data_IF_584272489782
#
_entry.id   IF_584272489782
#
_cell.length_a   1.000
_cell.length_b   1.000
_cell.length_c   1.000
_cell.angle_alpha   90.00
_cell.angle_beta   90.00
_cell.angle_gamma   90.00
#
_symmetry.space_group_name_H-M   'P 1'
#
loop_
_entity.id
_entity.type
_entity.pdbx_description
1 polymer ?
#
# COMPACT_ATOMS: atom_id res chain seq x y z
N UNK A 1 -3.59 -12.35 3.08
CA UNK A 1 -3.89 -12.80 1.45
C UNK A 1 -2.58 -12.84 0.32
N UNK A 2 -1.58 -11.51 0.69
CA UNK A 2 -0.25 -11.47 0.16
C UNK A 2 0.34 -12.91 0.19
N UNK A 3 0.73 -13.39 1.37
CA UNK A 3 1.27 -14.81 1.41
C UNK A 3 0.70 -16.42 0.38
N UNK A 4 -0.77 -15.91 0.54
CA UNK A 4 -1.51 -17.29 0.29
C UNK A 4 -1.09 -17.12 -1.59
N UNK A 5 -1.30 -16.04 -2.22
CA UNK A 5 -1.17 -15.48 -3.79
C UNK A 5 -0.56 -14.72 -4.23
N UNK A 6 1.13 -15.12 -3.89
CA UNK A 6 2.42 -13.78 -3.97
C UNK A 6 2.15 -13.86 -6.00
N UNK A 7 1.82 -14.41 -6.46
CA UNK A 7 2.09 -14.76 -8.29
C UNK A 7 0.62 -13.27 -8.43
N UNK A 8 -0.45 -13.93 -7.70
CA UNK A 8 -2.01 -13.15 -8.02
C UNK A 8 -1.83 -11.60 -7.91
N UNK A 9 -1.25 -11.34 -6.73
CA UNK A 9 -1.13 -10.08 -6.08
C UNK A 9 0.22 -9.33 -6.93
N UNK A 10 0.78 -9.88 -7.50
CA UNK A 10 1.90 -9.39 -8.45
C UNK A 10 1.78 -8.82 -9.83
N UNK A 11 0.78 -10.00 -10.08
CA UNK A 11 0.56 -9.66 -12.28
C UNK A 11 -0.45 -8.91 -11.57
N UNK A 12 -1.48 -8.81 -11.34
CA UNK A 12 -2.66 -8.31 -10.87
C UNK A 12 -2.07 -6.01 -11.12
N UNK A 13 -1.45 -6.07 -9.89
CA UNK A 13 -0.83 -5.23 -9.36
C UNK A 13 -0.10 -4.11 -11.07
N UNK A 14 0.65 -5.00 -11.27
CA UNK A 14 1.39 -4.74 -12.73
C UNK A 14 0.92 -4.28 -13.58
N UNK A 15 -0.41 -5.30 -13.82
CA UNK A 15 -1.21 -4.56 -14.82
C UNK A 15 -2.16 -3.77 -14.94
N UNK A 16 -2.82 -3.72 -13.37
CA UNK A 16 -3.50 -2.37 -13.33
C UNK A 16 -2.87 -1.48 -13.48
N UNK A 17 -1.52 -1.17 -13.04
CA UNK A 17 -0.64 -0.36 -13.29
C UNK A 17 -0.64 0.09 -14.32
N UNK A 18 0.39 -0.61 -14.89
CA UNK A 18 0.94 -0.21 -16.74
C UNK A 18 -0.78 -0.19 -17.53
N UNK A 19 -1.96 -1.04 -17.52
CA UNK A 19 -3.03 -0.25 -17.97
C UNK A 19 -3.38 1.74 -17.62
N UNK A 20 -3.92 1.99 -16.78
CA UNK A 20 -4.12 2.85 -16.05
C UNK A 20 -3.06 4.00 -16.49
N UNK A 21 -2.11 3.95 -16.33
CA UNK A 21 -0.94 4.68 -16.31
C UNK A 21 -0.75 5.39 -18.16
N UNK A 22 -1.27 3.71 -18.57
CA UNK A 22 -0.86 4.02 -20.47
C UNK A 22 -2.28 4.56 -21.04
N UNK A 23 -3.43 3.88 -20.14
CA UNK A 23 -4.45 4.43 -20.98
C UNK A 23 -5.19 5.91 -20.65
N UNK A 24 -4.23 6.51 -19.33
CA UNK A 24 -4.37 8.15 -18.76
C UNK A 24 -3.47 8.98 -19.93
N UNK A 25 -2.32 8.35 -19.98
CA UNK A 25 -1.91 9.03 -21.21
C UNK A 25 -2.43 9.46 -23.08
N UNK A 26 -3.04 8.33 -22.96
CA UNK A 26 -3.72 7.92 -24.38
C UNK A 26 -4.47 8.73 -24.51
N UNK A 27 -5.00 9.27 -23.39
CA UNK A 27 -6.61 9.65 -23.04
C UNK A 27 -5.96 11.13 -23.19
N UNK A 28 -4.90 11.94 -23.04
CA UNK A 28 -4.18 13.62 -22.65
C UNK A 28 -4.40 13.27 -21.21
N UNK A 29 -4.50 12.68 -19.97
CA UNK A 29 -4.37 13.13 -18.66
C UNK A 29 -3.43 13.60 -18.34
N UNK A 30 -3.08 15.06 -18.10
CA UNK A 30 -2.25 15.60 -17.77
C UNK A 30 -1.18 15.17 -16.03
N UNK A 31 -2.50 15.23 -15.49
CA UNK A 31 -1.80 14.96 -13.90
C UNK A 31 -2.14 13.82 -13.58
N UNK A 32 -1.58 12.95 -12.96
CA UNK A 32 -1.90 11.53 -12.54
C UNK A 32 -1.30 11.26 -11.29
N UNK A 33 -1.82 10.77 -10.16
CA UNK A 33 -1.89 10.34 -9.04
C UNK A 33 -1.21 8.88 -8.75
N UNK A 34 -0.58 8.33 -8.30
CA UNK A 34 -0.42 6.95 -8.10
C UNK A 34 -0.51 6.81 -6.92
N UNK A 35 -1.39 5.71 -6.12
CA UNK A 35 -1.49 6.00 -5.08
C UNK A 35 -0.45 4.21 -4.43
N UNK A 36 0.42 4.38 -3.53
CA UNK A 36 2.18 3.32 -2.89
C UNK A 36 1.09 3.29 -1.87
N UNK A 37 2.35 2.10 -0.90
CA UNK A 37 1.82 1.69 0.47
C UNK A 37 2.92 1.83 1.30
N UNK A 38 3.19 1.91 2.20
CA UNK A 38 4.23 2.03 3.38
C UNK A 38 4.70 0.39 3.11
N UNK A 39 3.94 -0.43 2.70
CA UNK A 39 5.15 -1.84 2.41
C UNK A 39 6.15 -1.73 2.03
N UNK A 40 6.17 -0.69 0.64
CA UNK A 40 7.12 -0.42 -0.52
C UNK A 40 8.54 -0.12 0.20
N UNK A 41 9.09 0.16 1.61
CA UNK A 41 10.07 0.79 2.04
C UNK A 41 10.72 -0.48 2.39
N UNK A 42 12.12 -0.06 1.84
CA UNK A 42 12.94 -1.54 2.66
C UNK A 42 12.28 -1.98 4.20
N UNK A 43 12.66 -3.57 4.52
CA UNK A 43 12.51 -3.94 5.60
C UNK A 43 13.25 -3.75 6.61
N UNK A 44 14.71 -3.13 6.37
CA UNK A 44 15.62 -3.13 7.40
C UNK A 44 16.18 -1.19 6.85
N UNK A 45 15.10 -0.24 7.44
CA UNK A 45 15.49 0.61 7.28
C UNK A 45 15.29 1.85 8.53
N UNK A 46 15.87 2.93 8.35
CA UNK A 46 15.88 3.90 9.41
C UNK A 46 14.66 4.48 9.81
N UNK A 47 14.26 4.74 10.74
CA UNK A 47 12.92 5.75 10.86
C UNK A 47 13.05 7.29 10.99
N UNK A 48 12.69 8.76 10.96
CA UNK A 48 11.54 8.10 10.06
C UNK A 48 11.92 7.69 7.95
N UNK A 49 10.80 7.08 8.06
CA UNK A 49 11.52 7.08 6.13
C UNK A 49 11.22 8.03 5.55
N UNK A 50 11.99 8.50 4.43
CA UNK A 50 11.42 9.71 3.60
C UNK A 50 11.87 8.72 2.10
N UNK A 51 11.27 9.64 1.34
CA UNK A 51 10.85 9.52 -0.48
C UNK A 51 12.29 8.77 -1.12
N UNK A 52 13.45 9.19 -0.42
CA UNK A 52 14.72 8.47 -1.32
C UNK A 52 15.34 7.31 -0.88
N UNK A 53 14.65 6.63 0.71
CA UNK A 53 14.90 5.31 0.72
C UNK A 53 14.33 4.21 -0.29
N UNK A 54 13.33 4.65 -1.15
CA UNK A 54 12.06 3.58 -1.55
C UNK A 54 13.12 2.56 -1.92
N UNK A 55 14.28 2.69 -2.54
CA UNK A 55 15.12 1.75 -3.30
C UNK A 55 16.38 1.05 -2.69
N UNK A 56 16.56 1.64 -1.35
CA UNK A 56 17.85 1.05 -0.62
C UNK A 56 17.92 -0.36 -0.19
N UNK A 57 16.73 -0.69 -0.67
CA UNK A 57 16.95 -2.63 0.11
C UNK A 57 15.46 -3.50 -0.35
N UNK A 58 15.38 -4.21 -0.52
CA UNK A 58 13.92 -5.43 -0.35
C UNK A 58 13.53 -4.71 0.61
N UNK A 59 11.96 -4.95 0.05
CA UNK A 59 10.78 -5.25 1.11
C UNK A 59 10.61 -6.05 2.18
N UNK A 60 9.72 -6.04 3.05
CA UNK A 60 9.30 -7.30 3.82
C UNK A 60 9.11 -8.27 2.78
N UNK A 61 9.60 -9.81 2.97
CA UNK A 61 9.44 -10.57 2.38
C UNK A 61 7.85 -11.26 1.95
N UNK A 62 7.34 -10.94 3.32
CA UNK A 62 5.69 -11.30 3.22
C UNK A 62 4.78 -10.54 2.37
N UNK A 63 5.54 -9.37 1.48
CA UNK A 63 4.60 -8.82 0.47
C UNK A 63 5.45 -8.44 -0.45
N UNK A 64 6.51 -9.40 -0.41
CA UNK A 64 7.26 -8.90 -1.43
C UNK A 64 6.58 -8.62 -3.08
N UNK A 65 6.20 -9.31 -3.75
CA UNK A 65 5.31 -9.25 -4.96
C UNK A 65 4.42 -7.81 -5.18
N UNK A 66 3.84 -7.84 -4.19
CA UNK A 66 3.08 -6.68 -4.36
C UNK A 66 3.97 -4.92 -4.11
N UNK A 67 4.64 -5.57 -3.54
CA UNK A 67 5.61 -4.31 -2.60
C UNK A 67 6.75 -3.63 -4.04
N UNK A 68 6.94 -4.64 -5.26
CA UNK A 68 7.49 -4.51 -6.21
C UNK A 68 6.55 -3.90 -6.94
N UNK A 69 5.53 -4.53 -7.17
CA UNK A 69 4.45 -4.26 -8.50
C UNK A 69 4.39 -2.69 -7.92
N UNK A 70 4.30 -2.48 -6.75
CA UNK A 70 3.95 -0.41 -6.50
C UNK A 70 5.01 0.00 -6.45
N UNK A 71 6.53 -0.43 -6.34
CA UNK A 71 7.28 0.29 -6.70
C UNK A 71 7.57 1.16 -8.16
N UNK A 72 7.22 -0.13 -9.18
CA UNK A 72 7.44 0.10 -10.62
C UNK A 72 6.23 1.23 -10.77
N UNK A 73 5.28 1.17 -10.11
CA UNK A 73 4.21 1.86 -10.29
C UNK A 73 4.60 3.81 -9.87
N UNK A 74 6.11 3.70 -9.11
CA UNK A 74 6.47 4.94 -8.73
C UNK A 74 7.93 4.95 -10.75
N UNK A 75 8.21 4.17 -10.52
CA UNK A 75 9.13 4.08 -11.84
C UNK A 75 8.43 4.50 -13.16
N UNK A 76 7.17 4.16 -12.86
CA UNK A 76 6.88 3.88 -14.39
C UNK A 76 6.67 5.68 -14.74
N UNK A 77 5.75 6.10 -13.22
CA UNK A 77 5.20 7.25 -13.31
C UNK A 77 6.71 8.59 -13.77
N UNK A 78 7.69 7.88 -13.33
CA UNK A 78 8.96 8.98 -13.53
C UNK A 78 9.26 8.76 -15.02
N UNK A 79 9.34 7.65 -15.49
CA UNK A 79 9.26 7.58 -16.90
C UNK A 79 8.40 8.71 -17.73
N UNK A 80 7.21 8.28 -17.49
CA UNK A 80 6.37 9.31 -18.20
C UNK A 80 6.29 10.93 -17.98
N UNK A 81 6.92 11.13 -17.07
CA UNK A 81 7.62 12.78 -16.65
C UNK A 81 8.72 12.86 -17.57
N UNK A 82 9.56 11.99 -17.35
CA UNK A 82 11.04 12.50 -18.17
C UNK A 82 10.95 12.43 -20.02
N UNK A 83 9.84 11.53 -20.22
CA UNK A 83 9.53 11.20 -21.64
C UNK A 83 8.56 12.32 -21.94
N UNK A 84 7.73 12.24 -21.11
CA UNK A 84 6.46 13.18 -22.07
C UNK A 84 6.40 14.41 -21.25
N UNK A 85 7.03 14.86 -20.30
CA UNK A 85 6.64 16.03 -19.52
C UNK A 85 5.16 15.86 -18.40
N UNK A 86 5.26 14.88 -18.41
CA UNK A 86 3.28 14.39 -17.83
C UNK A 86 3.49 15.11 -16.32
N UNK A 87 3.28 15.50 -15.00
CA UNK A 87 2.55 15.78 -14.07
C UNK A 87 2.25 14.41 -13.05
N UNK A 88 3.06 13.40 -13.84
CA UNK A 88 2.56 12.13 -13.13
C UNK A 88 3.56 11.62 -11.65
N UNK A 89 2.93 11.65 -10.57
CA UNK A 89 3.80 11.43 -9.08
C UNK A 89 2.82 10.25 -8.57
N UNK A 90 3.28 10.13 -7.49
CA UNK A 90 2.71 8.83 -6.47
C UNK A 90 2.96 9.81 -5.05
N UNK A 91 1.84 9.13 -4.18
CA UNK A 91 1.51 9.40 -2.90
C UNK A 91 1.66 8.10 -2.21
N UNK A 92 2.02 8.17 -0.78
CA UNK A 92 2.32 7.04 -0.23
C UNK A 92 1.73 7.26 1.08
N UNK A 93 0.71 7.02 1.44
CA UNK A 93 -0.62 6.67 2.41
C UNK A 93 0.33 6.08 3.57
N UNK A 94 -0.32 6.39 4.57
CA UNK A 94 -0.03 5.38 6.05
C UNK A 94 -1.35 4.49 6.03
N UNK A 95 -1.05 4.08 7.03
CA UNK A 95 -2.50 2.67 6.97
C UNK A 95 -3.75 3.95 7.65
N UNK A 96 -4.63 4.25 6.88
CA UNK A 96 -5.74 4.79 6.62
C UNK A 96 -6.78 3.89 7.92
N UNK A 97 -7.57 5.07 8.64
CA UNK A 97 -8.80 4.10 9.30
C UNK A 97 -9.80 4.92 9.76
N UNK A 98 -11.60 4.71 9.77
CA UNK A 98 -12.47 5.63 9.96
C UNK A 98 -13.32 4.64 10.33
N UNK A 99 -14.80 5.37 10.41
CA UNK A 99 -16.35 4.89 9.79
C UNK A 99 -16.21 4.16 8.18
N UNK A 100 -16.80 3.23 8.44
CA UNK A 100 -17.06 2.45 7.25
C UNK A 100 -15.51 1.20 6.79
N UNK A 101 -14.92 1.20 7.77
CA UNK A 101 -13.68 0.30 7.56
C UNK A 101 -14.11 -1.33 8.23
N UNK A 102 -13.49 -2.41 7.84
CA UNK A 102 -13.52 -3.67 7.79
C UNK A 102 -13.20 -3.62 9.39
N UNK A 103 -13.83 -3.94 10.65
CA UNK A 103 -13.73 -3.96 11.86
C UNK A 103 -13.83 -5.67 11.93
N UNK A 104 -13.89 -6.16 11.28
CA UNK A 104 -13.90 -7.66 11.49
C UNK A 104 -12.09 -8.49 12.03
N UNK A 105 -12.72 -8.93 13.22
CA UNK A 105 -11.33 -9.17 14.11
C UNK A 105 -10.22 -9.80 13.74
N UNK A 106 -10.75 -10.89 12.63
CA UNK A 106 -9.67 -11.65 11.76
C UNK A 106 -9.11 -10.99 10.83
N UNK A 107 -9.70 -10.21 10.11
CA UNK A 107 -9.33 -10.16 8.50
C UNK A 107 -9.47 -8.12 8.41
N UNK A 108 -9.41 -7.86 9.40
CA UNK A 108 -9.45 -6.30 9.53
C UNK A 108 -7.72 -5.92 9.64
N UNK A 109 -7.21 -4.30 9.38
CA UNK A 109 -6.10 -3.59 9.60
C UNK A 109 -6.33 -3.70 11.26
N UNK A 110 -4.87 -3.83 11.78
CA UNK A 110 -4.40 -3.85 13.44
C UNK A 110 -5.79 -2.73 14.58
N UNK A 111 -5.76 -1.37 13.62
CA UNK A 111 -6.61 -0.42 14.56
C UNK A 111 -8.02 -0.49 14.19
N UNK A 112 -8.78 -0.70 13.30
CA UNK A 112 -10.12 -1.35 13.27
C UNK A 112 -10.41 -2.73 14.16
N UNK A 113 -9.38 -3.42 13.76
CA UNK A 113 -9.13 -5.10 14.65
C UNK A 113 -9.63 -4.49 16.32
N UNK A 114 -8.41 -4.11 16.47
CA UNK A 114 -8.57 -3.32 18.22
C UNK A 114 -9.48 -2.79 18.61
N UNK A 115 -10.07 -1.81 17.90
CA UNK A 115 -11.31 -0.83 18.06
C UNK A 115 -12.65 -1.98 18.37
N UNK A 116 -12.55 -3.24 17.83
CA UNK A 116 -13.75 -4.22 17.94
C UNK A 116 -13.28 -4.82 19.34
N UNK A 117 -11.77 -5.52 19.19
CA UNK A 117 -11.89 -6.06 20.35
C UNK A 117 -12.01 -5.03 21.60
N UNK A 118 -11.64 -4.21 21.49
CA UNK A 118 -12.32 -3.04 22.89
C UNK A 118 -13.58 -3.71 23.39
N UNK A 119 -14.32 -2.61 22.07
CA UNK A 119 -15.56 -2.82 22.36
C UNK A 119 -16.45 -4.28 22.57
N UNK A 120 -15.67 -5.34 22.71
CA UNK A 120 -16.35 -6.69 23.02
C UNK A 120 -16.31 -6.55 24.10
N UNK A 121 -14.71 -6.47 24.60
CA UNK A 121 -14.00 -6.32 25.82
C UNK A 121 -14.70 -5.50 26.96
N UNK A 122 -15.36 -4.54 26.62
CA UNK A 122 -16.26 -3.57 26.95
C UNK A 122 -17.99 -4.08 27.78
N UNK A 123 -18.12 -4.91 26.45
CA UNK A 123 -19.59 -5.40 26.61
C UNK A 123 -19.62 -6.50 27.76
N UNK A 124 -18.67 -7.32 28.03
CA UNK A 124 -18.05 -8.56 28.35
C UNK A 124 -17.58 -7.99 30.39
N UNK A 125 -17.39 -6.96 30.37
CA UNK A 125 -16.77 -6.46 31.30
C UNK A 125 -15.43 -7.05 32.07
N UNK A 126 -14.82 -7.47 31.07
CA UNK A 126 -13.50 -7.50 31.25
C UNK A 126 -12.28 -6.46 31.21
N UNK A 127 -11.67 -6.67 32.07
CA UNK A 127 -10.32 -5.54 32.85
C UNK A 127 -9.62 -4.99 31.67
N UNK A 128 -9.09 -6.20 30.89
CA UNK A 128 -7.86 -6.48 29.70
C UNK A 128 -8.07 -6.68 28.82
N UNK A 129 -7.20 -6.12 27.92
CA UNK A 129 -7.83 -6.48 26.20
C UNK A 129 -6.19 -7.34 25.90
N UNK A 130 -6.72 -8.21 25.24
CA UNK A 130 -5.56 -9.19 24.39
C UNK A 130 -5.36 -8.94 23.66
N UNK A 131 -4.00 -8.22 23.56
CA UNK A 131 -3.78 -8.00 22.12
C UNK A 131 -2.54 -8.84 21.62
N UNK A 132 -2.45 -9.64 20.78
CA UNK A 132 -1.72 -10.12 19.74
C UNK A 132 -1.44 -9.89 18.79
#
# INVERSE_FOLDING_TARGET
KNMAEPITMYEDNMLINLNTIKSAHEAGVDIFMGCLSTCIFPDKTAYPVREGMLHDGPPHESNKGYAYAKRMLEVHCEMYRRQHGRKYFCVTPTNSYGPFDNFTIRDAHVIPALIHKAYLAQQRGDRNLIVN
#
